data_IF_456037693180
#
_entry.id   IF_456037693180
#
_cell.length_a   1.000
_cell.length_b   1.000
_cell.length_c   1.000
_cell.angle_alpha   90.00
_cell.angle_beta   90.00
_cell.angle_gamma   90.00
#
_symmetry.space_group_name_H-M   'P 1'
#
loop_
_entity.id
_entity.type
_entity.pdbx_description
1 polymer ?
#
# COMPACT_ATOMS: atom_id res chain seq x y z
N UNK A 1 6.88 -1.67 24.19
CA UNK A 1 8.42 -1.20 25.05
C UNK A 1 9.44 -1.51 24.07
N UNK A 2 9.87 -0.92 23.10
CA UNK A 2 10.98 -0.76 22.57
C UNK A 2 12.00 0.52 22.62
N UNK A 3 12.88 0.30 23.37
CA UNK A 3 13.38 1.50 24.23
C UNK A 3 15.04 1.97 22.63
N UNK A 4 15.67 1.15 22.08
CA UNK A 4 16.46 1.57 20.64
C UNK A 4 16.09 1.67 19.85
N UNK A 5 16.63 2.13 19.01
CA UNK A 5 16.38 2.82 17.56
C UNK A 5 16.56 0.78 16.85
N UNK A 6 15.81 0.71 16.08
CA UNK A 6 15.18 -0.69 15.13
C UNK A 6 16.63 -0.74 14.45
N UNK A 7 17.12 -1.93 14.22
CA UNK A 7 18.44 -2.25 13.09
C UNK A 7 18.02 -2.91 12.09
N UNK A 8 18.52 -3.23 11.48
CA UNK A 8 18.85 -3.70 10.24
C UNK A 8 18.53 -5.38 10.41
N UNK A 9 17.32 -5.83 9.69
CA UNK A 9 16.69 -7.18 10.12
C UNK A 9 15.97 -7.44 11.18
N UNK A 10 15.48 -6.76 12.38
CA UNK A 10 14.86 -6.02 13.35
C UNK A 10 13.15 -6.66 12.41
N UNK A 11 12.50 -6.85 13.45
CA UNK A 11 11.22 -7.46 13.38
C UNK A 11 10.59 -6.24 13.97
N UNK A 12 9.68 -5.49 13.34
CA UNK A 12 8.94 -4.31 14.26
C UNK A 12 7.40 -4.43 13.76
N UNK A 13 6.04 -4.61 14.67
CA UNK A 13 4.96 -4.06 14.49
C UNK A 13 4.47 -3.13 13.85
N UNK A 14 3.97 -2.45 13.27
CA UNK A 14 3.03 -1.25 13.18
C UNK A 14 1.49 -1.75 12.43
N UNK A 15 0.77 -0.47 12.77
CA UNK A 15 -0.61 -0.59 12.22
C UNK A 15 -0.21 0.46 10.42
N UNK A 16 -0.59 0.09 9.33
CA UNK A 16 -0.26 1.13 8.33
C UNK A 16 -1.45 2.17 8.49
N UNK A 17 -1.14 3.17 8.62
CA UNK A 17 -1.88 4.14 8.50
C UNK A 17 -2.21 5.28 7.04
N UNK A 18 -1.54 4.70 5.71
CA UNK A 18 -1.60 5.21 4.77
C UNK A 18 -0.79 4.91 3.85
N UNK A 19 -0.87 5.24 2.16
CA UNK A 19 -0.06 4.87 1.15
C UNK A 19 0.81 5.97 0.91
N UNK A 20 2.03 5.01 0.94
CA UNK A 20 3.58 6.18 0.31
C UNK A 20 3.08 5.85 -1.07
N UNK A 21 5.03 6.94 -1.64
CA UNK A 21 5.26 6.51 -2.57
C UNK A 21 5.77 5.07 -3.30
N UNK A 22 5.54 4.92 -4.56
CA UNK A 22 6.48 3.77 -5.29
C UNK A 22 5.96 2.46 -4.85
N UNK A 23 4.83 2.26 -4.32
CA UNK A 23 3.43 0.88 -3.81
C UNK A 23 3.94 0.62 -2.73
N UNK A 24 5.25 1.52 -1.74
CA UNK A 24 4.91 1.33 -0.49
C UNK A 24 3.96 2.07 0.14
N UNK A 25 3.60 0.90 1.67
CA UNK A 25 2.55 1.69 2.46
C UNK A 25 3.07 2.49 3.78
N UNK A 26 2.66 2.95 4.46
CA UNK A 26 3.17 4.08 5.46
C UNK A 26 2.98 3.81 6.92
N UNK A 27 3.11 3.77 7.92
CA UNK A 27 2.85 3.69 9.40
C UNK A 27 3.78 4.66 10.00
N UNK A 28 3.58 4.60 11.69
CA UNK A 28 4.27 4.71 12.66
C UNK A 28 4.94 3.83 13.50
N UNK A 29 5.51 4.41 14.04
CA UNK A 29 6.35 3.52 15.43
C UNK A 29 5.81 4.63 16.17
N UNK A 30 5.40 3.50 17.79
CA UNK A 30 5.24 4.16 18.79
C UNK A 30 6.39 5.58 19.62
N UNK A 31 7.48 5.32 18.93
CA UNK A 31 8.17 6.60 19.23
C UNK A 31 8.26 7.40 18.30
N UNK A 32 6.96 7.70 17.59
CA UNK A 32 6.90 8.53 16.43
C UNK A 32 8.02 8.41 14.74
N UNK A 33 9.20 7.54 14.66
CA UNK A 33 9.49 7.24 13.45
C UNK A 33 8.58 6.42 12.20
N UNK A 34 8.96 7.15 11.38
CA UNK A 34 7.74 6.64 10.09
C UNK A 34 8.56 5.94 9.57
N UNK A 35 8.26 4.62 9.50
CA UNK A 35 8.08 3.13 8.37
C UNK A 35 7.50 3.33 6.89
N UNK A 36 8.29 3.14 5.70
CA UNK A 36 7.76 2.88 4.69
C UNK A 36 8.05 1.15 4.45
N UNK A 37 6.69 0.72 4.22
CA UNK A 37 5.86 -1.12 4.36
C UNK A 37 5.87 -1.71 3.27
N UNK A 38 7.17 -2.42 2.41
CA UNK A 38 6.52 -2.79 1.22
C UNK A 38 6.32 -4.18 1.43
N UNK A 39 4.42 -3.92 0.60
CA UNK A 39 3.62 -5.31 0.37
C UNK A 39 2.69 -5.36 0.14
N UNK A 40 1.80 -6.10 0.11
CA UNK A 40 0.08 -6.08 -0.25
C UNK A 40 -0.50 -5.84 0.96
N UNK A 41 -0.42 -4.49 1.40
CA UNK A 41 -1.24 -4.06 2.46
C UNK A 41 -2.62 -2.89 2.01
N UNK A 42 -3.43 -3.01 2.78
CA UNK A 42 -4.51 -2.13 3.56
C UNK A 42 -3.96 -0.94 4.21
N UNK A 43 -5.01 -0.06 4.28
CA UNK A 43 -4.76 1.12 5.01
C UNK A 43 -5.45 0.23 6.46
N UNK A 44 -5.29 0.03 8.10
CA UNK A 44 -5.66 -0.32 9.01
C UNK A 44 -4.94 -1.93 8.98
N UNK A 45 -4.46 -2.34 8.37
CA UNK A 45 -3.33 -3.64 8.16
C UNK A 45 -2.70 -3.58 9.24
N UNK A 46 -2.71 -4.28 10.80
CA UNK A 46 -1.54 -4.32 11.62
C UNK A 46 -0.24 -5.47 10.95
N UNK A 47 0.54 -5.28 11.10
CA UNK A 47 1.56 -6.04 10.38
C UNK A 47 3.01 -5.86 11.07
N UNK A 48 3.26 -7.55 10.69
CA UNK A 48 4.57 -8.03 11.32
C UNK A 48 5.97 -7.08 10.19
N UNK A 49 6.63 -6.20 10.56
CA UNK A 49 7.54 -6.16 9.17
C UNK A 49 8.99 -6.35 9.43
N UNK A 50 9.90 -6.66 8.73
CA UNK A 50 11.19 -6.80 8.75
C UNK A 50 11.82 -5.64 8.36
N UNK A 51 12.59 -4.98 8.57
CA UNK A 51 13.97 -4.33 8.66
C UNK A 51 14.65 -4.08 7.88
N UNK A 52 14.39 -3.35 6.55
CA UNK A 52 15.40 -3.61 5.40
C UNK A 52 16.64 -3.00 5.39
N UNK A 53 15.85 -0.92 5.70
CA UNK A 53 17.24 0.05 5.73
C UNK A 53 16.66 0.37 6.64
N UNK A 54 17.26 1.33 7.82
CA UNK A 54 17.43 2.21 8.64
C UNK A 54 17.80 3.65 7.69
N UNK A 55 16.87 5.09 7.97
CA UNK A 55 17.47 6.00 7.50
C UNK A 55 17.54 6.77 8.61
N UNK A 56 17.72 8.31 8.43
CA UNK A 56 17.70 9.08 9.03
C UNK A 56 16.58 10.13 9.76
N UNK A 57 15.73 9.91 9.25
CA UNK A 57 14.26 10.42 8.91
C UNK A 57 13.50 8.92 9.13
N UNK A 58 13.40 8.03 8.59
CA UNK A 58 12.76 6.79 8.40
C UNK A 58 13.22 5.55 8.23
N UNK A 59 12.26 4.54 8.12
CA UNK A 59 13.18 3.52 7.78
C UNK A 59 12.42 2.72 6.62
N UNK A 60 13.15 1.68 5.97
CA UNK A 60 12.50 1.22 4.79
C UNK A 60 12.16 -0.59 5.50
N UNK A 61 11.02 -1.19 5.20
CA UNK A 61 10.81 -2.54 5.89
C UNK A 61 10.17 -3.44 4.95
N UNK A 62 10.01 -4.54 4.89
CA UNK A 62 8.85 -5.24 4.14
C UNK A 62 8.42 -6.09 5.07
N UNK A 63 6.95 -6.61 4.77
CA UNK A 63 5.78 -6.85 5.21
C UNK A 63 6.29 -8.48 5.49
N UNK A 64 6.24 -8.80 6.50
CA UNK A 64 6.08 -10.36 6.61
C UNK A 64 4.73 -11.32 7.05
N UNK A 65 3.88 -10.60 7.67
CA UNK A 65 2.85 -11.01 8.59
C UNK A 65 2.03 -10.25 8.27
N UNK A 66 0.17 -10.47 8.28
CA UNK A 66 -0.50 -9.59 8.64
C UNK A 66 -1.02 -10.13 9.92
N UNK A 67 -0.65 -9.65 11.12
CA UNK A 67 -1.36 -10.04 12.34
C UNK A 67 -2.84 -9.69 12.65
N UNK A 68 -3.12 -8.46 11.95
CA UNK A 68 -5.01 -8.53 11.72
C UNK A 68 -5.10 -7.46 10.22
N UNK A 69 -6.35 -8.21 9.90
CA UNK A 69 -6.56 -7.33 8.73
C UNK A 69 -7.37 -6.74 8.98
N UNK A 70 -7.63 -5.51 7.88
CA UNK A 70 -8.07 -4.25 7.77
C UNK A 70 -9.55 -4.50 7.37
N UNK A 71 -10.69 -4.11 7.99
CA UNK A 71 -11.75 -4.11 7.23
C UNK A 71 -12.05 -3.62 6.07
N UNK A 72 -10.96 -2.63 5.13
CA UNK A 72 -11.11 -2.22 3.62
C UNK A 72 -10.86 -3.48 3.32
N UNK A 73 -9.75 -4.99 3.48
CA UNK A 73 -9.66 -5.95 2.63
C UNK A 73 -11.03 -6.95 1.94
N UNK A 74 -10.87 -7.22 1.50
CA UNK A 74 -11.63 -8.12 0.15
C UNK A 74 -10.80 -8.87 -0.66
N UNK A 75 -11.66 -10.11 -0.33
CA UNK A 75 -10.75 -11.23 -1.51
C UNK A 75 -10.96 -10.41 -3.24
N UNK A 76 -9.82 -11.00 -3.64
CA UNK A 76 -9.78 -10.90 -5.22
C UNK A 76 -9.92 -11.05 -5.62
N UNK A 77 -11.08 -10.85 -7.01
CA UNK A 77 -11.82 -11.69 -7.42
C UNK A 77 -10.67 -12.72 -8.82
N UNK A 78 -9.31 -12.28 -9.32
CA UNK A 78 -8.66 -12.58 -9.96
C UNK A 78 -7.93 -13.78 -9.39
N UNK A 79 -7.41 -14.54 -10.01
CA UNK A 79 -6.89 -15.96 -9.55
C UNK A 79 -4.98 -15.91 -9.61
N UNK A 80 -4.75 -15.23 -10.24
CA UNK A 80 -3.87 -14.47 -10.98
C UNK A 80 -3.45 -13.09 -10.66
N UNK A 81 -4.21 -12.59 -9.06
CA UNK A 81 -3.47 -11.24 -8.45
C UNK A 81 -2.35 -12.00 -7.48
N UNK A 82 -1.53 -10.38 -6.97
CA UNK A 82 -0.01 -10.85 -6.67
C UNK A 82 0.86 -11.41 -7.13
N UNK A 83 1.09 -11.72 -8.38
CA UNK A 83 1.80 -12.47 -9.28
C UNK A 83 1.53 -11.83 -10.67
N UNK A 84 0.67 -11.93 -11.21
CA UNK A 84 0.72 -11.41 -12.52
C UNK A 84 0.98 -9.89 -12.71
N UNK A 85 0.75 -8.58 -11.62
CA UNK A 85 1.31 -7.21 -11.36
C UNK A 85 0.28 -6.74 -12.10
N UNK A 86 -0.56 -6.68 -12.86
CA UNK A 86 -1.47 -5.78 -13.77
C UNK A 86 -2.30 -5.08 -13.01
N UNK A 87 -2.82 -5.79 -11.64
CA UNK A 87 -3.39 -4.73 -11.01
C UNK A 87 -2.73 -4.42 -9.44
N UNK A 88 -2.91 -3.52 -8.86
CA UNK A 88 -2.51 -3.04 -7.74
C UNK A 88 -2.85 -3.28 -6.13
N UNK A 89 -4.80 -3.44 -6.18
CA UNK A 89 -5.55 -2.96 -4.95
C UNK A 89 -6.53 -3.99 -4.92
N UNK A 90 -6.71 -4.90 -5.86
CA UNK A 90 -7.57 -6.12 -5.81
C UNK A 90 -8.12 -6.49 -4.72
N UNK A 91 -7.27 -6.35 -3.47
CA UNK A 91 -7.49 -6.85 -1.89
C UNK A 91 -7.88 -5.65 -1.12
N UNK A 92 -8.16 -4.98 -1.66
CA UNK A 92 -8.73 -3.41 -1.21
C UNK A 92 -10.41 -3.27 -1.83
N UNK A 93 -11.41 -3.08 -1.15
CA UNK A 93 -12.75 -3.13 -1.41
C UNK A 93 -12.96 -1.53 -2.30
N UNK A 94 -13.87 -1.26 -3.33
CA UNK A 94 -13.53 -0.63 -4.33
C UNK A 94 -14.12 0.87 -3.70
N UNK A 95 -14.75 0.72 -2.46
CA UNK A 95 -15.28 1.98 -1.59
C UNK A 95 -13.98 2.51 -1.16
N UNK A 96 -13.00 1.95 -0.68
CA UNK A 96 -11.88 1.85 -0.03
C UNK A 96 -11.01 2.69 -1.24
N UNK A 97 -10.81 2.01 -1.89
CA UNK A 97 -9.80 2.56 -3.57
C UNK A 97 -10.64 4.09 -4.00
N UNK A 98 -12.12 4.30 -3.70
CA UNK A 98 -12.25 5.25 -3.76
C UNK A 98 -12.14 6.70 -3.13
N UNK A 99 -11.73 6.25 -1.41
CA UNK A 99 -11.36 6.87 -0.53
C UNK A 99 -9.34 7.26 -0.58
N UNK A 100 -9.24 6.47 -1.16
CA UNK A 100 -7.56 6.32 -0.97
C UNK A 100 -7.09 7.26 -2.39
N UNK A 101 -8.26 7.32 -3.66
CA UNK A 101 -7.54 7.93 -4.67
C UNK A 101 -7.72 9.51 -4.13
N UNK A 102 -9.13 9.76 -3.81
CA UNK A 102 -9.73 10.85 -3.07
C UNK A 102 -8.94 11.69 -2.04
N UNK A 103 -8.03 10.59 -1.27
CA UNK A 103 -7.05 11.32 -0.39
C UNK A 103 -5.67 11.68 -1.34
N UNK A 104 -5.14 10.47 -2.04
CA UNK A 104 -4.15 11.38 -2.41
C UNK A 104 -4.21 12.22 -3.34
N UNK A 105 -5.20 13.07 -4.04
CA UNK A 105 -5.08 14.07 -5.10
C UNK A 105 -4.92 15.22 -3.65
N UNK A 106 -6.14 15.11 -2.70
CA UNK A 106 -5.81 16.31 -1.78
C UNK A 106 -4.47 16.58 -1.02
N UNK A 107 -3.85 15.51 -0.48
CA UNK A 107 -2.75 15.27 0.26
C UNK A 107 -0.99 16.37 -0.91
N UNK A 108 -1.57 15.53 -2.38
CA UNK A 108 -0.79 16.43 -3.57
C UNK A 108 -1.01 17.92 -3.29
N UNK A 109 -2.33 17.90 -3.39
CA UNK A 109 -2.78 19.63 -3.68
C UNK A 109 -2.13 20.19 -2.02
N UNK A 110 -2.67 19.45 -1.09
CA UNK A 110 -1.81 20.39 0.43
C UNK A 110 -0.37 20.55 0.40
N UNK A 111 0.15 18.95 0.19
CA UNK A 111 1.38 19.51 -0.11
C UNK A 111 2.76 19.96 -0.74
N UNK A 112 1.81 19.82 -2.29
CA UNK A 112 2.92 20.29 -3.21
C UNK A 112 2.09 21.32 -3.87
N UNK A 113 1.34 21.56 -3.77
CA UNK A 113 0.53 22.51 -4.13
C UNK A 113 -0.05 24.06 -3.27
N UNK A 114 0.49 23.84 -1.94
CA UNK A 114 0.12 25.16 -1.29
C UNK A 114 -1.17 25.21 -0.93
N UNK A 115 -2.21 24.22 -0.94
CA UNK A 115 -3.44 24.55 -0.70
C UNK A 115 -4.12 24.20 1.15
N UNK A 116 -4.57 25.15 1.24
CA UNK A 116 -4.76 24.69 2.79
C UNK A 116 -6.19 24.00 3.06
N UNK A 117 -7.38 24.18 2.23
CA UNK A 117 -8.09 23.32 2.06
C UNK A 117 -8.79 23.34 0.58
N UNK A 118 -8.25 22.28 -0.48
CA UNK A 118 -7.97 22.21 -2.07
C UNK A 118 -9.83 21.51 -1.62
N UNK A 119 -10.93 21.91 -2.72
CA UNK A 119 -11.75 21.60 -2.97
C UNK A 119 -12.18 20.24 -3.21
N UNK A 120 -11.46 19.20 -3.30
CA UNK A 120 -11.60 17.55 -3.90
C UNK A 120 -12.46 16.88 -3.40
N UNK A 121 -13.38 16.95 -5.13
CA UNK A 121 -15.34 16.29 -4.47
C UNK A 121 -14.77 14.34 -4.37
N UNK A 122 -15.48 14.13 -3.60
CA UNK A 122 -15.72 12.40 -4.37
C UNK A 122 -15.28 11.73 -5.26
N UNK A 123 -14.22 10.78 -5.64
CA UNK A 123 -13.72 9.85 -6.48
C UNK A 123 -14.86 9.72 -7.28
N UNK A 124 -15.14 9.66 -8.92
CA UNK A 124 -16.43 9.16 -9.33
C UNK A 124 -16.20 7.61 -10.07
N UNK A 125 -17.27 6.54 -9.35
CA UNK A 125 -17.58 5.78 -9.97
C UNK A 125 -17.92 5.19 -10.73
N UNK A 126 -17.23 3.56 -11.03
CA UNK A 126 -17.46 3.29 -12.55
C UNK A 126 -18.25 2.18 -13.03
N UNK A 127 -19.21 2.19 -11.53
CA UNK A 127 -20.68 0.96 -11.42
C UNK A 127 -19.82 0.17 -11.36
N UNK A 128 -19.26 -0.59 -12.58
CA UNK A 128 -18.70 -2.04 -12.69
C UNK A 128 -17.29 -1.49 -12.89
N UNK A 129 -16.50 -2.45 -11.68
CA UNK A 129 -14.94 -1.98 -11.55
C UNK A 129 -14.07 -2.98 -12.15
N UNK A 130 -14.87 -3.97 -12.67
CA UNK A 130 -14.17 -4.80 -13.34
C UNK A 130 -14.04 -4.83 -14.61
N UNK A 131 -13.98 -5.69 -15.48
CA UNK A 131 -13.70 -6.36 -17.58
C UNK A 131 -13.36 -4.61 -18.17
N UNK A 132 -13.18 -3.46 -17.40
CA UNK A 132 -13.26 -2.29 -18.15
C UNK A 132 -12.53 -2.01 -19.09
N UNK A 133 -11.24 -2.99 -19.17
CA UNK A 133 -9.89 -2.45 -20.28
C UNK A 133 -10.57 -3.77 -21.55
N UNK A 134 -10.49 -2.59 -22.51
CA UNK A 134 -10.59 -3.44 -23.99
C UNK A 134 -8.91 -3.48 -24.47
N UNK A 135 -8.12 -3.20 -24.15
CA UNK A 135 -6.88 -3.56 -24.70
C UNK A 135 -5.91 -4.75 -23.97
N UNK A 136 -5.88 -5.29 -23.97
CA UNK A 136 -4.31 -6.21 -22.88
C UNK A 136 -3.13 -6.17 -24.01
N UNK A 137 -1.90 -5.81 -23.62
CA UNK A 137 -1.10 -6.47 -24.52
C UNK A 137 0.33 -7.68 -23.35
N UNK A 138 0.21 -8.36 -24.16
CA UNK A 138 1.27 -9.56 -23.28
C UNK A 138 2.69 -9.54 -23.93
N UNK A 139 3.37 -9.78 -22.86
CA UNK A 139 4.54 -10.25 -23.44
C UNK A 139 5.17 -11.56 -22.89
N UNK A 140 5.79 -12.05 -23.95
CA UNK A 140 6.02 -13.27 -24.28
C UNK A 140 7.72 -13.75 -24.46
N UNK A 141 7.49 -14.91 -23.11
CA UNK A 141 9.32 -14.95 -23.22
C UNK A 141 9.47 -16.61 -23.15
N UNK A 142 10.64 -17.46 -23.55
CA UNK A 142 10.68 -18.66 -24.12
C UNK A 142 11.04 -19.40 -22.13
N UNK A 143 11.01 -18.12 -21.45
CA UNK A 143 11.91 -18.51 -19.87
C UNK A 143 10.82 -18.65 -19.04
N UNK A 144 10.49 -19.38 -18.52
CA UNK A 144 8.96 -19.97 -17.30
C UNK A 144 8.95 -18.44 -16.83
N UNK A 145 7.84 -18.22 -16.11
CA UNK A 145 7.53 -16.93 -15.75
C UNK A 145 7.10 -17.56 -14.17
N UNK A 146 7.58 -18.50 -13.42
CA UNK A 146 7.31 -19.02 -11.88
C UNK A 146 8.77 -18.46 -11.38
N UNK A 147 8.40 -17.35 -10.32
CA UNK A 147 8.83 -16.87 -8.99
C UNK A 147 9.40 -18.19 -8.44
N UNK A 148 10.98 -18.22 -8.61
CA UNK A 148 11.55 -19.03 -7.88
C UNK A 148 12.56 -17.68 -7.04
#
# INVERSE_FOLDING_TARGET
MQTEPPRKGDIIELEITDFAEKEQCFGRLENGMGVMVSGMLAIGDRVSARVRKVRQRYIEADAEEILSPSGDRTEPPCAYFGVCGGCKLMHVSYQAQLRYKRKKVSDALVHLGNFTEPPVTEALSAGDPLHYRNKIEFSCSARRYLLA
#
